data_IF_280054700077
#
_entry.id   IF_280054700077
#
_cell.length_a   1.000
_cell.length_b   1.000
_cell.length_c   1.000
_cell.angle_alpha   90.00
_cell.angle_beta   90.00
_cell.angle_gamma   90.00
#
_symmetry.space_group_name_H-M   'P 1'
#
loop_
_entity.id
_entity.type
_entity.pdbx_description
1 polymer ?
#
# COMPACT_ATOMS: atom_id res chain seq x y z
N UNK A 1 9.16 -5.93 3.52
CA UNK A 1 9.27 -4.68 2.15
C UNK A 1 8.85 -3.17 2.64
N UNK A 2 9.13 -2.19 2.51
CA UNK A 2 8.72 -1.19 2.60
C UNK A 2 7.91 -0.63 1.74
N UNK A 3 6.43 0.12 1.36
CA UNK A 3 5.64 0.70 0.76
C UNK A 3 5.08 2.07 0.88
N UNK A 4 4.82 2.98 0.61
CA UNK A 4 4.82 4.66 0.50
C UNK A 4 3.18 4.08 0.27
N UNK A 5 2.14 5.12 0.84
CA UNK A 5 0.93 4.81 0.45
C UNK A 5 0.93 6.04 -0.16
N UNK A 6 -0.18 6.05 -1.96
CA UNK A 6 -0.26 6.75 -2.78
C UNK A 6 -1.46 7.47 -3.84
N UNK A 7 -2.37 6.58 -2.55
CA UNK A 7 -3.57 6.89 -3.28
C UNK A 7 -4.64 6.11 -2.31
N UNK A 8 -5.72 6.64 -2.14
CA UNK A 8 -6.91 5.93 -1.50
C UNK A 8 -8.50 5.67 -1.54
N UNK A 9 -8.99 4.62 -2.13
CA UNK A 9 -9.97 4.52 -2.61
C UNK A 9 -11.26 3.74 -1.19
N UNK A 10 -12.37 4.66 -1.17
CA UNK A 10 -13.41 3.93 -0.34
C UNK A 10 -14.28 2.98 -0.57
N UNK A 11 -14.24 1.85 -0.20
CA UNK A 11 -14.77 0.68 -0.42
C UNK A 11 -16.02 0.86 0.81
N UNK A 12 -17.51 1.31 0.96
CA UNK A 12 -18.21 0.95 1.79
C UNK A 12 -17.56 1.19 3.30
N UNK A 13 -17.42 0.37 3.98
CA UNK A 13 -16.77 0.15 5.25
C UNK A 13 -15.49 0.02 5.30
N UNK A 14 -14.64 0.18 4.77
CA UNK A 14 -12.98 -0.07 4.75
C UNK A 14 -12.39 0.74 3.18
N UNK A 15 -11.29 1.34 4.38
CA UNK A 15 -10.42 2.15 3.41
C UNK A 15 -9.20 1.32 2.64
N UNK A 16 -9.44 1.20 1.14
CA UNK A 16 -8.37 0.18 0.84
C UNK A 16 -7.54 1.21 0.19
N UNK A 17 -6.35 1.10 0.12
CA UNK A 17 -5.11 2.00 -0.16
C UNK A 17 -4.10 1.45 -1.26
N UNK A 18 -3.81 1.92 -2.36
CA UNK A 18 -2.28 1.50 -2.95
C UNK A 18 -0.98 2.10 -2.35
N UNK A 19 -0.53 1.18 -2.26
CA UNK A 19 1.06 1.45 -1.67
C UNK A 19 1.93 1.14 -3.20
N UNK A 20 2.92 1.84 -2.88
CA UNK A 20 4.16 1.95 -4.03
C UNK A 20 5.47 1.24 -2.83
N UNK A 21 5.97 -0.03 -3.97
CA UNK A 21 7.50 -0.23 -3.12
C UNK A 21 8.38 0.92 -3.43
N UNK A 22 9.28 1.18 -2.58
CA UNK A 22 10.04 2.21 -2.04
C UNK A 22 11.49 1.64 -3.07
N UNK A 23 11.68 -0.29 -3.16
CA UNK A 23 12.37 -0.80 -3.92
C UNK A 23 12.15 -1.08 -5.47
N UNK A 24 13.39 -1.22 -6.20
CA UNK A 24 12.96 -0.78 -7.56
C UNK A 24 12.76 -2.64 -8.08
N UNK A 25 13.41 -3.06 -7.41
CA UNK A 25 13.55 -5.12 -8.10
C UNK A 25 12.17 -5.52 -7.58
N UNK A 26 11.02 -5.37 -6.90
CA UNK A 26 10.09 -5.81 -6.33
C UNK A 26 8.82 -5.40 -6.68
N UNK A 27 7.53 -6.21 -6.49
CA UNK A 27 6.17 -6.06 -7.13
C UNK A 27 6.14 -4.32 -6.54
N UNK A 28 5.97 -3.90 -7.95
CA UNK A 28 6.07 -1.92 -7.82
C UNK A 28 4.41 -1.60 -6.77
N UNK A 29 3.63 -2.35 -6.98
CA UNK A 29 2.57 -1.55 -6.22
C UNK A 29 1.77 -2.71 -5.21
N UNK A 30 0.64 -2.84 -4.54
CA UNK A 30 0.17 -3.44 -3.41
C UNK A 30 -0.79 -2.73 -3.46
N UNK A 31 -2.06 -3.36 -3.19
CA UNK A 31 -3.47 -3.26 -2.52
C UNK A 31 -3.61 -3.33 -1.16
N UNK A 32 -3.91 -2.53 -0.06
CA UNK A 32 -4.05 -3.22 1.10
C UNK A 32 -5.52 -2.45 1.70
N UNK A 33 -6.03 -3.28 2.63
CA UNK A 33 -7.28 -2.45 3.52
C UNK A 33 -6.53 -2.62 5.03
N UNK A 34 -7.53 -0.98 4.95
CA UNK A 34 -7.38 -0.94 6.27
C UNK A 34 -8.54 -0.21 7.37
N UNK A 35 -8.97 -0.82 8.54
CA UNK A 35 -10.08 0.19 9.10
C UNK A 35 -9.74 1.61 9.80
N UNK A 36 -8.38 1.49 9.47
CA UNK A 36 -7.16 2.70 10.17
C UNK A 36 -7.19 3.53 8.90
N UNK A 37 -7.57 4.97 9.14
CA UNK A 37 -7.15 6.42 8.34
C UNK A 37 -5.52 6.75 8.02
N UNK A 38 -4.95 6.01 7.06
CA UNK A 38 -3.53 6.38 6.25
C UNK A 38 -3.24 7.30 5.76
N UNK A 39 -2.60 8.14 6.17
CA UNK A 39 -1.71 9.29 5.17
C UNK A 39 -1.44 9.10 3.91
N UNK A 40 -1.45 9.81 2.97
CA UNK A 40 -1.40 9.88 1.55
C UNK A 40 0.01 10.54 1.43
N UNK A 41 0.86 10.01 1.05
CA UNK A 41 2.29 10.41 0.50
C UNK A 41 3.13 10.59 1.93
N UNK A 42 2.79 10.25 3.28
CA UNK A 42 3.32 10.61 4.44
C UNK A 42 3.85 9.01 4.97
N UNK A 43 2.67 8.25 4.70
CA UNK A 43 2.83 6.93 5.40
C UNK A 43 3.73 6.02 4.65
N UNK A 44 4.67 5.05 5.23
CA UNK A 44 5.11 4.12 5.19
C UNK A 44 4.83 2.92 6.33
N UNK A 45 4.67 2.13 5.18
CA UNK A 45 4.35 0.42 6.06
C UNK A 45 5.32 -0.46 5.25
N UNK A 46 5.70 -1.11 6.42
CA UNK A 46 6.35 -2.46 6.07
C UNK A 46 5.32 -3.96 6.03
N UNK A 47 5.65 -4.25 4.64
CA UNK A 47 5.00 -5.66 4.19
C UNK A 47 5.59 -6.89 4.34
N UNK A 48 4.78 -7.77 4.85
CA UNK A 48 5.13 -8.86 4.88
C UNK A 48 4.07 -10.10 3.73
N UNK A 49 5.14 -10.26 2.70
CA UNK A 49 4.28 -10.79 1.24
C UNK A 49 4.15 -12.50 1.99
N UNK A 50 4.74 -12.99 2.71
CA UNK A 50 4.26 -14.10 3.18
C UNK A 50 3.41 -14.23 4.46
N UNK A 51 3.29 -13.67 4.92
CA UNK A 51 2.01 -13.46 5.95
C UNK A 51 0.85 -13.10 5.27
N UNK A 52 1.20 -11.67 3.84
CA UNK A 52 -0.08 -10.97 3.42
C UNK A 52 -0.43 -10.05 4.25
N UNK A 53 0.65 -9.75 5.40
CA UNK A 53 0.16 -8.59 6.16
C UNK A 53 0.95 -7.11 5.71
N UNK A 54 0.70 -5.95 6.42
CA UNK A 54 1.48 -4.93 6.66
C UNK A 54 1.47 -4.47 8.11
N UNK A 55 2.22 -3.72 8.81
CA UNK A 55 2.74 -2.92 9.61
C UNK A 55 3.35 -2.00 9.33
N UNK A 56 3.23 -0.60 10.38
CA UNK A 56 3.65 0.85 10.50
C UNK A 56 5.23 0.10 10.35
N UNK A 57 6.30 1.43 9.79
CA UNK A 57 7.41 1.21 9.83
C UNK A 57 7.76 1.24 10.92
N UNK A 58 7.22 1.93 11.61
CA UNK A 58 7.74 2.06 13.88
C UNK A 58 7.50 0.60 13.65
N UNK A 59 6.99 -0.34 13.65
CA UNK A 59 6.86 -1.97 14.24
C UNK A 59 5.27 -1.88 14.61
N UNK A 60 4.79 -0.89 14.85
CA UNK A 60 3.37 -1.07 15.49
C UNK A 60 2.54 -1.60 14.44
N UNK A 61 1.68 -2.29 14.84
CA UNK A 61 0.57 -3.22 14.50
C UNK A 61 -0.42 -2.64 13.90
N UNK A 62 -0.86 -2.62 12.83
CA UNK A 62 -1.85 -1.99 11.49
C UNK A 62 -2.69 -3.59 11.36
N UNK A 63 -4.00 -3.69 11.78
CA UNK A 63 -4.51 -4.70 10.91
C UNK A 63 -5.15 -4.59 9.21
N UNK A 64 -3.27 -4.34 8.67
CA UNK A 64 -3.56 -4.16 7.36
C UNK A 64 -3.35 -5.31 6.54
N UNK A 65 -4.21 -6.08 5.99
CA UNK A 65 -4.31 -7.02 5.29
C UNK A 65 -3.78 -6.94 3.46
N UNK A 66 -2.72 -7.35 2.80
CA UNK A 66 -2.56 -7.16 1.81
C UNK A 66 -3.71 -7.82 0.79
N UNK A 67 -3.91 -7.39 -0.25
CA UNK A 67 -5.22 -7.79 -1.18
C UNK A 67 -4.56 -8.29 -2.23
N UNK A 68 -3.40 -7.72 -2.42
CA UNK A 68 -2.79 -8.43 -4.07
C UNK A 68 -1.30 -7.18 -4.64
N UNK A 69 -0.88 -8.18 -5.65
CA UNK A 69 0.64 -7.26 -5.44
C UNK A 69 0.19 -7.10 -7.14
N UNK A 70 0.70 -6.19 -7.91
CA UNK A 70 1.02 -5.97 -9.31
C UNK A 70 2.15 -4.81 -9.85
N UNK A 71 2.31 -4.85 -11.04
CA UNK A 71 3.66 -4.14 -11.73
C UNK A 71 2.98 -3.00 -12.04
N UNK A 72 1.90 -3.21 -12.62
CA UNK A 72 1.64 -2.53 -13.89
C UNK A 72 -0.30 -1.75 -13.63
N UNK A 73 0.41 -0.43 -12.92
CA UNK A 73 -0.63 0.55 -12.83
C UNK A 73 -0.95 1.38 -13.75
N UNK A 74 -2.15 1.18 -14.82
CA UNK A 74 -2.74 1.69 -15.90
C UNK A 74 -2.18 3.35 -16.11
N UNK A 75 -1.19 3.38 -17.42
CA UNK A 75 -0.48 4.27 -18.18
C UNK A 75 -1.12 6.10 -17.49
N UNK A 76 -2.30 5.93 -17.33
CA UNK A 76 -2.72 7.37 -17.09
C UNK A 76 -2.99 8.09 -15.93
N UNK A 77 -2.27 6.83 -14.68
CA UNK A 77 -1.51 7.59 -13.79
C UNK A 77 0.25 7.89 -13.91
N UNK A 78 0.45 7.20 -14.30
CA UNK A 78 2.08 7.69 -14.59
C UNK A 78 2.09 9.10 -15.43
N UNK A 79 1.35 9.51 -16.45
CA UNK A 79 1.37 10.60 -16.96
C UNK A 79 1.48 12.19 -16.28
N UNK A 80 1.10 12.21 -14.92
CA UNK A 80 1.28 13.27 -14.56
C UNK A 80 2.18 13.53 -13.93
N UNK A 81 3.24 14.57 -14.50
CA UNK A 81 4.58 14.49 -14.56
C UNK A 81 4.98 16.35 -13.98
#
# INVERSE_FOLDING_TARGET
MRYKIIDVYKSTEINSYIAKCLKQHSPQFIIIESTHTLCLNLDIIDVDHQLSNATWATGEEIALKVLNGFDSYDKTYMSQS
#
